data_IF_348991427085
#
_entry.id   IF_348991427085
#
_cell.length_a   1.000
_cell.length_b   1.000
_cell.length_c   1.000
_cell.angle_alpha   90.00
_cell.angle_beta   90.00
_cell.angle_gamma   90.00
#
_symmetry.space_group_name_H-M   'P 1'
#
loop_
_entity.id
_entity.type
_entity.pdbx_description
1 polymer ?
#
# COMPACT_ATOMS: atom_id res chain seq x y z
N UNK A 1 0.79 -33.09 26.19
CA UNK A 1 0.77 -33.41 24.64
C UNK A 1 -0.24 -32.93 23.99
N UNK A 2 -1.13 -33.20 24.50
CA UNK A 2 -2.45 -33.65 23.25
C UNK A 2 -3.00 -31.94 22.28
N UNK A 3 -2.65 -30.72 23.03
CA UNK A 3 -2.84 -29.31 22.59
C UNK A 3 -2.36 -28.96 21.19
N UNK A 4 -0.86 -29.54 21.92
CA UNK A 4 0.92 -29.47 20.39
C UNK A 4 0.32 -29.58 19.11
N UNK A 5 -0.52 -31.20 19.17
CA UNK A 5 -0.67 -31.54 17.70
C UNK A 5 -2.12 -31.00 17.39
N UNK A 6 -2.82 -30.62 18.19
CA UNK A 6 -4.16 -29.99 17.09
C UNK A 6 -3.90 -28.37 16.92
N UNK A 7 -2.63 -28.11 17.54
CA UNK A 7 -1.92 -26.33 17.25
C UNK A 7 -1.40 -26.99 15.58
N UNK A 8 -0.37 -27.76 15.48
CA UNK A 8 0.19 -28.41 14.59
C UNK A 8 -0.45 -28.74 13.32
N UNK A 9 -2.12 -29.41 13.49
CA UNK A 9 -3.24 -29.84 12.09
C UNK A 9 -3.67 -28.36 12.05
N UNK A 10 -4.19 -27.55 12.78
CA UNK A 10 -4.22 -25.72 12.52
C UNK A 10 -3.88 -25.66 11.34
N UNK A 11 -2.32 -25.48 11.74
CA UNK A 11 -1.32 -24.69 11.13
C UNK A 11 -1.17 -25.26 9.77
N UNK A 12 -1.47 -26.79 9.81
CA UNK A 12 -1.14 -27.59 8.49
C UNK A 12 -2.48 -26.83 7.32
N UNK A 13 -3.25 -26.14 7.87
CA UNK A 13 -4.13 -25.71 6.49
C UNK A 13 -4.52 -24.56 6.25
N UNK A 14 -3.76 -24.02 6.91
CA UNK A 14 -3.03 -22.84 6.22
C UNK A 14 -2.23 -22.49 5.11
N UNK A 15 -2.54 -22.13 3.96
CA UNK A 15 -1.68 -22.63 2.81
C UNK A 15 -0.56 -21.73 3.25
N UNK A 16 0.58 -22.06 2.76
CA UNK A 16 2.07 -21.15 3.07
C UNK A 16 2.14 -20.16 1.94
N UNK A 17 2.05 -18.79 2.24
CA UNK A 17 2.35 -18.07 0.91
C UNK A 17 4.24 -17.75 0.87
N UNK A 18 4.09 -18.13 -0.67
CA UNK A 18 3.16 -17.57 -1.54
C UNK A 18 2.12 -19.24 -2.10
N UNK A 19 0.94 -18.93 -2.50
CA UNK A 19 -0.06 -20.29 -2.71
C UNK A 19 0.45 -21.14 -3.82
N UNK A 20 -0.02 -22.19 -3.15
CA UNK A 20 -0.02 -23.83 -4.14
C UNK A 20 -0.49 -23.61 -5.63
N UNK A 21 -1.46 -23.35 -5.93
CA UNK A 21 -2.80 -22.88 -6.81
C UNK A 21 -2.31 -22.03 -7.49
N UNK A 22 -2.29 -22.62 -9.44
CA UNK A 22 -1.49 -21.57 -10.57
C UNK A 22 -2.73 -20.23 -10.11
N UNK A 23 -4.06 -20.18 -9.62
CA UNK A 23 -4.04 -18.67 -9.24
C UNK A 23 -3.98 -18.46 -8.61
N UNK A 24 -3.55 -18.19 -7.82
CA UNK A 24 -3.05 -17.46 -6.57
C UNK A 24 -1.79 -17.10 -6.80
N UNK A 25 -0.98 -18.00 -7.60
CA UNK A 25 0.16 -17.15 -7.68
C UNK A 25 0.64 -16.08 -8.76
N UNK A 26 -0.73 -16.17 -9.93
CA UNK A 26 -1.13 -14.99 -10.79
C UNK A 26 -1.43 -13.71 -10.09
N UNK A 27 -2.71 -14.45 -9.02
CA UNK A 27 -2.72 -12.79 -7.86
C UNK A 27 -2.09 -12.26 -7.57
N UNK A 28 -1.21 -13.37 -7.08
CA UNK A 28 0.14 -12.52 -5.90
C UNK A 28 1.04 -12.28 -6.60
N UNK A 29 1.39 -12.42 -8.43
CA UNK A 29 2.51 -11.68 -9.15
C UNK A 29 1.44 -9.77 -10.18
N UNK A 30 0.24 -9.85 -9.78
CA UNK A 30 -0.54 -9.11 -10.44
C UNK A 30 -0.61 -8.12 -8.63
N UNK A 31 -0.93 -8.64 -7.99
CA UNK A 31 -0.76 -7.54 -7.07
C UNK A 31 0.62 -6.95 -6.67
N UNK A 32 1.98 -7.81 -6.75
CA UNK A 32 3.09 -6.90 -6.45
C UNK A 32 3.23 -6.08 -7.72
N UNK A 33 2.85 -6.19 -9.16
CA UNK A 33 2.72 -4.99 -9.93
C UNK A 33 1.69 -3.63 -9.58
N UNK A 34 0.47 -4.54 -9.73
CA UNK A 34 -0.26 -3.25 -8.94
C UNK A 34 0.29 -2.55 -7.83
N UNK A 35 1.22 -2.82 -6.95
CA UNK A 35 1.63 -2.56 -5.60
C UNK A 35 2.73 -1.45 -6.04
N UNK A 36 2.98 -1.64 -6.93
CA UNK A 36 4.52 -0.41 -7.61
C UNK A 36 3.36 0.70 -8.49
N UNK A 37 2.76 0.25 -9.29
CA UNK A 37 2.11 0.73 -10.66
C UNK A 37 0.93 1.87 -9.84
N UNK A 38 -0.09 1.60 -8.60
CA UNK A 38 -0.48 1.94 -8.55
C UNK A 38 -0.44 3.54 -7.90
N UNK A 39 0.61 3.67 -7.26
CA UNK A 39 1.21 4.91 -6.53
C UNK A 39 1.35 5.49 -7.64
N UNK A 40 2.01 5.59 -8.79
CA UNK A 40 2.17 5.86 -10.16
C UNK A 40 1.08 6.61 -10.89
N UNK A 41 -0.33 6.47 -10.73
CA UNK A 41 -1.58 7.06 -11.13
C UNK A 41 -1.32 8.47 -9.99
N UNK A 42 -0.55 8.66 -9.55
CA UNK A 42 -0.82 10.16 -8.45
C UNK A 42 0.30 10.98 -9.11
N UNK A 43 1.17 10.81 -10.21
CA UNK A 43 1.76 11.62 -11.54
C UNK A 43 1.27 12.64 -11.70
N UNK A 44 0.17 12.26 -12.31
CA UNK A 44 -0.61 13.17 -13.21
C UNK A 44 -1.05 14.62 -11.98
N UNK A 45 -1.53 14.25 -10.67
CA UNK A 45 -2.01 15.11 -9.86
C UNK A 45 -0.85 16.08 -9.68
N UNK A 46 0.34 15.12 -9.27
CA UNK A 46 1.45 16.28 -8.65
C UNK A 46 2.12 17.54 -10.34
N UNK A 47 2.28 16.32 -11.21
CA UNK A 47 2.21 17.51 -12.57
C UNK A 47 1.04 18.64 -12.70
N UNK A 48 0.17 18.55 -12.18
CA UNK A 48 -0.83 19.52 -11.93
C UNK A 48 -0.39 20.56 -11.31
N UNK A 49 -0.08 20.22 -9.68
CA UNK A 49 0.03 20.76 -8.70
C UNK A 49 1.67 21.48 -9.00
N UNK A 50 2.27 20.79 -9.18
CA UNK A 50 3.85 21.40 -9.38
C UNK A 50 3.89 22.69 -10.18
N UNK A 51 3.36 21.75 -12.02
CA UNK A 51 3.49 22.56 -13.01
C UNK A 51 2.51 23.57 -13.30
N UNK A 52 1.46 23.26 -12.78
CA UNK A 52 0.45 24.43 -12.89
C UNK A 52 0.29 25.42 -11.78
N UNK A 53 1.01 25.00 -10.82
CA UNK A 53 0.78 25.93 -9.39
C UNK A 53 -0.67 25.77 -9.43
N UNK A 54 -1.15 25.10 -9.12
CA UNK A 54 -2.96 24.83 -8.94
C UNK A 54 -3.33 23.83 -8.48
N UNK A 55 -3.25 24.28 -7.03
CA UNK A 55 -4.14 22.56 -5.84
C UNK A 55 -5.39 23.28 -5.63
N UNK A 56 -6.23 24.36 -5.82
CA UNK A 56 -7.49 24.97 -5.62
C UNK A 56 -8.65 23.87 -5.15
N UNK A 57 -8.51 22.88 -6.03
CA UNK A 57 -9.29 21.58 -5.94
C UNK A 57 -8.54 20.55 -5.22
N UNK A 58 -7.49 20.77 -4.12
CA UNK A 58 -6.97 19.88 -3.36
C UNK A 58 -8.06 20.02 -1.97
N UNK A 59 -8.62 18.71 -1.82
CA UNK A 59 -8.61 18.42 -0.27
C UNK A 59 -7.55 18.12 0.37
N UNK A 60 -7.20 19.05 1.16
CA UNK A 60 -5.85 18.96 2.23
C UNK A 60 -6.20 17.63 3.04
N UNK A 61 -7.30 17.67 3.70
CA UNK A 61 -7.71 16.93 4.68
C UNK A 61 -7.58 15.51 4.23
N UNK A 62 -8.70 15.09 2.97
CA UNK A 62 -8.73 14.14 2.53
C UNK A 62 -7.14 13.16 2.40
N UNK A 63 -6.05 14.39 1.40
CA UNK A 63 -5.01 13.58 1.54
C UNK A 63 -3.79 13.64 2.48
N UNK A 64 -4.27 14.08 3.54
CA UNK A 64 -3.31 14.04 4.84
C UNK A 64 -3.83 12.90 5.24
N UNK A 65 -5.29 12.55 5.36
CA UNK A 65 -5.69 11.72 6.00
C UNK A 65 -5.31 10.10 5.28
N UNK A 66 -5.25 10.00 3.77
CA UNK A 66 -4.72 8.56 3.03
C UNK A 66 -3.52 8.57 3.66
N UNK A 67 -2.63 9.82 3.65
CA UNK A 67 -0.94 9.37 4.17
C UNK A 67 -1.16 8.99 5.51
N UNK A 68 -1.74 9.26 6.15
CA UNK A 68 -1.98 8.63 7.88
C UNK A 68 -2.92 7.37 8.14
N UNK A 69 -3.14 6.77 7.12
CA UNK A 69 -4.32 5.50 7.07
C UNK A 69 -2.57 4.41 6.29
N UNK A 70 -1.73 5.17 5.52
CA UNK A 70 -0.67 4.30 4.93
C UNK A 70 0.05 3.60 6.05
N UNK A 71 0.00 4.38 6.60
CA UNK A 71 1.28 3.95 8.62
C UNK A 71 0.67 3.01 9.05
N UNK A 72 -0.68 2.72 9.19
CA UNK A 72 -0.98 1.07 9.48
C UNK A 72 -0.75 0.24 8.77
N UNK A 73 -0.37 0.31 7.57
CA UNK A 73 -0.73 -0.82 6.44
C UNK A 73 1.05 -0.97 6.12
N UNK A 74 2.27 -0.15 6.64
CA UNK A 74 3.43 0.15 6.45
C UNK A 74 3.45 -0.80 7.48
N UNK A 75 3.10 -0.17 9.07
CA UNK A 75 3.31 -0.99 9.89
C UNK A 75 3.16 -2.85 9.71
N UNK A 76 1.58 -3.29 9.13
CA UNK A 76 1.17 -4.06 9.21
C UNK A 76 2.09 -5.21 8.45
N UNK A 77 2.50 -4.80 7.10
CA UNK A 77 3.73 -5.28 5.72
C UNK A 77 5.03 -5.60 6.29
N UNK A 78 5.21 -4.70 7.44
CA UNK A 78 6.28 -4.89 8.10
C UNK A 78 6.38 -6.01 9.09
N UNK A 79 5.64 -6.26 9.82
CA UNK A 79 5.00 -7.67 11.02
C UNK A 79 4.78 -8.40 10.45
N UNK A 80 4.12 -8.43 9.42
CA UNK A 80 3.53 -9.96 8.87
C UNK A 80 4.87 -10.65 7.67
N UNK A 81 5.98 -9.56 7.61
CA UNK A 81 6.99 -9.69 6.48
C UNK A 81 6.72 -9.87 5.20
N UNK A 82 5.12 -9.15 4.61
CA UNK A 82 4.94 -8.76 3.31
C UNK A 82 5.46 -7.91 3.01
N UNK A 83 6.67 -8.01 1.75
CA UNK A 83 7.35 -6.73 0.93
C UNK A 83 6.16 -6.32 0.56
N UNK A 84 5.50 -6.82 -1.01
CA UNK A 84 4.80 -6.16 -1.43
C UNK A 84 3.67 -4.87 -0.82
N UNK A 85 3.19 -5.58 0.47
CA UNK A 85 2.16 -4.54 0.86
C UNK A 85 3.21 -3.38 1.77
N UNK A 86 4.58 -3.39 2.24
CA UNK A 86 5.61 -2.75 2.32
C UNK A 86 5.59 -1.69 1.70
N UNK A 87 6.04 -1.92 0.71
CA UNK A 87 6.42 -1.25 -0.48
C UNK A 87 5.60 -0.15 -1.25
N UNK A 88 4.37 -0.93 -1.25
CA UNK A 88 3.37 -0.23 -2.10
C UNK A 88 2.54 0.97 -1.54
N UNK A 89 2.62 0.29 0.07
CA UNK A 89 2.06 2.00 1.16
C UNK A 89 3.35 2.79 1.13
N UNK A 90 4.26 2.30 1.24
CA UNK A 90 5.75 2.93 1.39
C UNK A 90 5.46 3.93 0.40
N UNK A 91 5.49 3.94 -0.69
CA UNK A 91 5.13 4.39 -2.30
C UNK A 91 3.85 5.37 -2.36
N UNK A 92 2.68 5.02 -1.85
CA UNK A 92 1.35 5.25 -1.42
C UNK A 92 2.04 6.56 -0.23
N UNK A 93 2.34 6.78 0.95
CA UNK A 93 2.78 7.60 1.81
C UNK A 93 3.73 8.15 1.13
N UNK A 94 4.41 8.34 0.25
CA UNK A 94 5.39 9.35 -0.01
C UNK A 94 4.42 9.97 -1.79
N UNK A 95 3.69 9.03 -2.40
CA UNK A 95 2.79 10.31 -3.39
C UNK A 95 1.83 11.42 -2.47
N UNK A 96 1.15 10.52 -1.46
CA UNK A 96 0.55 11.23 -0.91
C UNK A 96 1.12 12.67 -0.18
N UNK A 97 2.02 12.03 0.76
CA UNK A 97 2.82 13.52 1.39
C UNK A 97 2.98 14.35 0.20
N UNK A 98 3.11 14.09 -1.00
CA UNK A 98 3.56 15.36 -1.92
C UNK A 98 3.07 15.83 -2.70
N UNK A 99 1.62 15.15 -2.25
CA UNK A 99 0.53 15.96 -2.49
C UNK A 99 -0.11 16.92 -1.53
N UNK A 100 0.61 16.40 -0.52
CA UNK A 100 -0.06 17.29 1.00
C UNK A 100 1.05 18.84 0.61
N UNK A 101 2.09 18.54 0.75
CA UNK A 101 3.11 19.60 0.44
C UNK A 101 2.48 20.29 -0.99
N UNK A 102 2.58 19.77 -2.01
CA UNK A 102 1.83 20.61 -3.06
C UNK A 102 0.95 21.84 -2.74
N UNK A 103 -0.18 21.07 -2.22
CA UNK A 103 -1.46 21.51 -1.53
C UNK A 103 -1.10 22.49 -0.26
N UNK A 104 -0.16 22.73 0.08
CA UNK A 104 0.28 23.64 1.44
C UNK A 104 0.61 24.92 0.50
N UNK A 105 1.79 24.28 -0.68
CA UNK A 105 2.29 25.31 -1.44
C UNK A 105 1.58 26.13 -2.51
N UNK A 106 0.85 25.87 -3.41
CA UNK A 106 -0.06 25.91 -3.91
C UNK A 106 -1.44 25.99 -3.91
N UNK A 107 -2.16 25.84 -2.89
CA UNK A 107 -3.77 25.57 -2.48
C UNK A 107 -4.05 27.17 -2.14
#
# INVERSE_FOLDING_TARGET
MRHLHLRKRLSRALEPYPASTRGKRVLDAIIYFIGIVGPLAAIPQLVKIYSMHDASDISLISWSTWALFDIPWIIYGFVHKEPPLLIAYTLWLVFNTLVVVGAILYG
#
